data_IF_377872046939
#
_entry.id   IF_377872046939
#
_cell.length_a   1.000
_cell.length_b   1.000
_cell.length_c   1.000
_cell.angle_alpha   90.00
_cell.angle_beta   90.00
_cell.angle_gamma   90.00
#
_symmetry.space_group_name_H-M   'P 1'
#
loop_
_entity.id
_entity.type
_entity.pdbx_description
1 polymer ?
#
# COMPACT_ATOMS: atom_id res chain seq x y z
N UNK A 1 -44.83 -20.37 -4.86
CA UNK A 1 -43.80 -20.86 -3.56
C UNK A 1 -42.17 -20.49 -4.27
N UNK A 2 -41.53 -21.18 -4.98
CA UNK A 2 -40.31 -21.38 -5.31
C UNK A 2 -39.37 -19.90 -5.56
N UNK A 3 -40.10 -18.94 -6.24
CA UNK A 3 -39.73 -17.50 -6.39
C UNK A 3 -39.35 -17.10 -5.35
N UNK A 4 -40.42 -16.85 -4.34
CA UNK A 4 -40.49 -16.11 -3.14
C UNK A 4 -39.21 -16.41 -2.15
N UNK A 5 -38.72 -17.86 -2.46
CA UNK A 5 -37.84 -18.57 -1.45
C UNK A 5 -36.31 -17.82 -2.27
N UNK A 6 -36.18 -17.74 -3.36
CA UNK A 6 -35.42 -17.36 -4.04
C UNK A 6 -34.95 -16.07 -4.08
N UNK A 7 -36.55 -15.12 -3.33
CA UNK A 7 -35.94 -13.46 -3.60
C UNK A 7 -35.81 -13.31 -2.24
N UNK A 8 -35.79 -14.45 -1.33
CA UNK A 8 -35.54 -14.13 0.17
C UNK A 8 -34.18 -14.39 0.36
N UNK A 9 -33.63 -15.10 -0.41
CA UNK A 9 -32.30 -15.93 -0.52
C UNK A 9 -31.21 -14.80 -0.81
N UNK A 10 -31.73 -13.93 -1.86
CA UNK A 10 -31.02 -12.73 -2.54
C UNK A 10 -30.81 -11.74 -1.70
N UNK A 11 -32.08 -11.33 -1.20
CA UNK A 11 -31.98 -10.14 0.03
C UNK A 11 -31.07 -10.53 0.65
N UNK A 12 -30.95 -12.02 1.24
CA UNK A 12 -30.35 -12.42 2.64
C UNK A 12 -28.64 -11.99 2.15
N UNK A 13 -28.38 -12.00 0.94
CA UNK A 13 -27.10 -12.27 0.67
C UNK A 13 -26.31 -10.86 0.01
N UNK A 14 -27.51 -10.20 0.27
CA UNK A 14 -27.28 -8.41 -0.55
C UNK A 14 -26.75 -8.01 1.15
N UNK A 15 -27.82 -8.05 2.10
CA UNK A 15 -27.48 -8.07 3.86
C UNK A 15 -26.19 -8.57 4.30
N UNK A 16 -25.61 -9.56 3.94
CA UNK A 16 -24.36 -10.20 4.10
C UNK A 16 -23.43 -9.72 3.29
N UNK A 17 -23.42 -9.12 2.08
CA UNK A 17 -22.64 -8.35 1.60
C UNK A 17 -22.15 -6.91 2.07
N UNK A 18 -23.54 -5.97 2.04
CA UNK A 18 -23.46 -4.59 3.49
C UNK A 18 -22.88 -4.81 4.23
N UNK A 19 -23.04 -5.91 5.44
CA UNK A 19 -22.38 -6.17 6.19
C UNK A 19 -20.77 -6.15 6.45
N UNK A 20 -20.41 -7.40 5.62
CA UNK A 20 -19.22 -7.58 5.29
C UNK A 20 -18.24 -6.14 4.59
N UNK A 21 -18.95 -5.75 3.81
CA UNK A 21 -18.13 -4.44 3.22
C UNK A 21 -18.40 -2.63 4.52
N UNK A 22 -19.21 -3.27 5.06
CA UNK A 22 -19.09 -1.95 6.54
C UNK A 22 -18.07 -2.25 7.17
N UNK A 23 -17.46 -3.21 7.47
CA UNK A 23 -16.47 -3.83 8.08
C UNK A 23 -15.38 -3.82 7.11
N UNK A 24 -15.45 -4.14 6.31
CA UNK A 24 -14.21 -3.63 5.54
C UNK A 24 -13.76 -1.70 5.26
N UNK A 25 -14.64 -1.21 5.50
CA UNK A 25 -15.28 0.39 5.25
C UNK A 25 -14.61 0.64 6.75
N UNK A 26 -14.82 -0.11 7.45
CA UNK A 26 -14.05 0.54 9.16
C UNK A 26 -13.01 0.49 9.39
N UNK A 27 -12.16 -0.56 8.66
CA UNK A 27 -10.76 -1.23 8.16
C UNK A 27 -10.03 -0.14 8.07
N UNK A 28 -10.37 0.17 6.77
CA UNK A 28 -9.99 1.45 6.27
C UNK A 28 -9.87 2.64 6.66
N UNK A 29 -10.15 3.23 7.71
CA UNK A 29 -9.78 4.18 8.45
C UNK A 29 -9.35 3.82 10.20
N UNK A 30 -9.23 3.05 10.66
CA UNK A 30 -8.56 2.25 11.75
C UNK A 30 -7.25 2.25 11.84
N UNK A 31 -6.64 2.82 10.63
CA UNK A 31 -5.07 2.63 10.75
C UNK A 31 -4.55 4.14 11.46
N UNK A 32 -3.36 3.98 12.49
CA UNK A 32 -2.93 4.93 13.04
C UNK A 32 -1.27 5.18 12.34
N UNK A 33 -1.51 6.18 12.16
CA UNK A 33 -0.23 6.74 11.48
C UNK A 33 1.10 6.74 12.88
N UNK A 34 1.95 6.01 12.66
CA UNK A 34 3.16 5.70 13.85
C UNK A 34 4.83 5.93 12.57
N UNK A 35 5.19 6.41 13.14
CA UNK A 35 6.77 6.87 12.70
C UNK A 35 7.88 6.35 13.52
N UNK A 36 7.29 6.26 14.48
CA UNK A 36 8.56 5.81 15.57
C UNK A 36 8.86 4.53 15.52
N UNK A 37 10.80 5.41 15.70
CA UNK A 37 11.91 3.80 15.81
C UNK A 37 11.74 3.22 14.35
N UNK A 38 11.40 4.06 13.22
CA UNK A 38 11.04 3.12 11.96
C UNK A 38 11.88 4.09 11.00
N UNK A 39 13.12 3.62 9.86
CA UNK A 39 13.60 4.09 9.51
C UNK A 39 13.72 3.53 7.75
N UNK A 40 13.13 3.03 8.01
CA UNK A 40 12.99 2.16 6.43
C UNK A 40 11.48 1.96 6.03
N UNK A 41 11.41 2.81 4.48
CA UNK A 41 10.48 2.45 4.14
C UNK A 41 9.53 1.99 3.15
N UNK A 42 8.73 1.10 2.49
CA UNK A 42 8.61 0.59 1.55
C UNK A 42 7.08 1.51 1.08
N UNK A 43 7.29 2.37 -0.17
CA UNK A 43 6.01 3.15 -0.56
C UNK A 43 5.25 2.79 -2.29
N UNK A 44 3.86 1.99 -2.27
CA UNK A 44 3.49 1.35 -3.23
C UNK A 44 2.95 2.47 -3.86
N UNK A 45 3.78 2.29 -5.47
CA UNK A 45 2.78 3.29 -6.47
C UNK A 45 1.18 3.40 -6.63
N UNK A 46 0.99 3.60 -8.03
CA UNK A 46 -0.05 3.73 -8.72
C UNK A 46 -1.03 4.19 -7.94
N UNK A 47 -1.21 5.28 -7.33
CA UNK A 47 -1.93 6.19 -6.39
C UNK A 47 -1.43 7.75 -6.74
N UNK A 48 -1.95 8.97 -6.92
CA UNK A 48 -2.12 10.13 -7.06
C UNK A 48 -1.27 10.70 -5.78
N UNK A 49 -0.41 11.25 -6.29
CA UNK A 49 0.76 11.42 -5.14
C UNK A 49 1.36 11.05 -3.99
N UNK A 50 1.78 9.82 -4.05
CA UNK A 50 1.83 8.67 -2.82
C UNK A 50 3.76 8.89 -2.87
N UNK A 51 4.34 8.44 -4.06
CA UNK A 51 5.49 8.81 -3.84
C UNK A 51 6.22 10.43 -3.17
N UNK A 52 5.41 11.73 -4.22
CA UNK A 52 5.44 12.68 -3.31
C UNK A 52 5.20 12.97 -2.15
N UNK A 53 4.28 12.78 -1.62
CA UNK A 53 3.92 12.40 -0.08
C UNK A 53 5.26 11.88 1.02
N UNK A 54 5.24 10.80 0.54
CA UNK A 54 6.18 9.68 0.75
C UNK A 54 7.82 10.32 1.08
N UNK A 55 8.38 11.02 -0.26
CA UNK A 55 8.81 11.54 -0.08
C UNK A 55 9.36 13.13 1.10
N UNK A 56 8.46 13.89 0.87
CA UNK A 56 8.07 14.81 2.25
C UNK A 56 8.57 14.02 3.75
N UNK A 57 7.52 12.94 3.63
CA UNK A 57 8.05 12.87 5.29
C UNK A 57 9.64 11.63 5.43
N UNK A 58 9.66 11.36 4.75
CA UNK A 58 11.81 10.65 4.45
C UNK A 58 12.56 11.52 4.44
N UNK A 59 12.43 12.70 3.85
CA UNK A 59 13.32 13.81 4.26
C UNK A 59 13.49 14.64 5.32
N UNK A 60 11.96 14.57 6.09
CA UNK A 60 11.86 14.98 7.53
C UNK A 60 12.36 14.30 8.69
N UNK A 61 12.80 13.17 8.15
CA UNK A 61 13.55 12.48 9.04
C UNK A 61 14.82 12.34 9.33
N UNK A 62 15.46 12.72 10.39
CA UNK A 62 17.13 12.68 10.57
C UNK A 62 17.70 11.69 10.98
N UNK A 63 17.21 10.85 10.60
CA UNK A 63 18.79 9.72 10.25
C UNK A 63 19.28 9.39 8.85
N UNK A 64 20.44 9.43 9.92
CA UNK A 64 21.60 8.61 8.33
C UNK A 64 21.41 7.27 7.75
N UNK A 65 20.74 6.65 8.61
CA UNK A 65 20.53 5.09 8.19
C UNK A 65 19.27 4.99 7.71
N UNK A 66 18.21 5.97 6.77
CA UNK A 66 17.36 5.73 6.52
C UNK A 66 17.13 5.26 5.03
N UNK A 67 16.09 4.26 4.55
CA UNK A 67 16.10 3.82 3.60
C UNK A 67 14.61 3.66 2.98
N UNK A 68 14.79 4.34 1.69
CA UNK A 68 13.49 4.19 1.05
C UNK A 68 13.56 3.02 -0.52
N UNK A 69 12.28 2.29 -0.65
CA UNK A 69 12.23 1.27 -1.64
C UNK A 69 10.87 2.05 -2.26
N UNK A 70 10.77 2.50 -3.40
CA UNK A 70 9.61 2.81 -3.99
C UNK A 70 8.90 2.08 -4.94
N UNK A 71 8.19 0.99 -4.91
CA UNK A 71 7.98 -0.48 -5.63
C UNK A 71 6.73 0.14 -6.59
N UNK A 72 6.79 -0.83 -7.62
CA UNK A 72 5.92 -0.75 -8.67
C UNK A 72 5.65 0.53 -9.73
N UNK A 73 6.58 0.92 -10.27
CA UNK A 73 6.86 2.24 -10.96
C UNK A 73 6.52 1.95 -12.00
N UNK A 74 6.13 3.10 -13.11
CA UNK A 74 5.97 3.03 -14.10
C UNK A 74 6.78 3.11 -15.18
N UNK A 75 7.39 3.02 -16.68
CA UNK A 75 8.12 2.73 -17.18
C UNK A 75 8.53 4.61 -17.60
N UNK A 76 10.20 4.77 -17.62
CA UNK A 76 10.43 6.01 -17.40
C UNK A 76 10.68 6.46 -16.07
N UNK A 77 10.27 5.94 -14.81
CA UNK A 77 10.12 6.18 -13.65
C UNK A 77 11.70 6.49 -13.28
N UNK A 78 12.97 7.48 -13.19
CA UNK A 78 13.59 6.80 -12.57
C UNK A 78 13.96 8.04 -11.91
N UNK A 79 15.33 8.02 -10.79
CA UNK A 79 16.15 9.39 -10.46
C UNK A 79 15.92 10.73 -10.37
N UNK A 80 15.98 10.89 -11.88
CA UNK A 80 15.26 12.07 -12.23
C UNK A 80 14.70 12.62 -11.95
N UNK A 81 13.13 11.70 -11.93
CA UNK A 81 12.13 11.95 -11.60
C UNK A 81 11.94 12.55 -10.06
N UNK A 82 12.86 11.92 -9.54
CA UNK A 82 12.43 11.85 -7.97
C UNK A 82 13.18 13.39 -7.76
N UNK A 83 14.43 13.72 -7.91
CA UNK A 83 14.53 15.31 -8.12
C UNK A 83 13.78 16.16 -8.67
N UNK A 84 12.83 16.10 -10.11
CA UNK A 84 12.33 16.94 -10.34
C UNK A 84 10.42 16.72 -9.54
N UNK A 85 10.08 16.01 -8.91
CA UNK A 85 9.89 15.87 -7.40
C UNK A 85 9.77 16.98 -6.56
N UNK A 86 11.28 17.01 -6.21
CA UNK A 86 11.85 17.79 -4.71
C UNK A 86 12.26 19.00 -5.46
N UNK A 87 11.80 19.44 -6.62
CA UNK A 87 12.40 20.74 -7.14
C UNK A 87 13.61 21.26 -7.66
N UNK A 88 14.60 19.92 -7.32
CA UNK A 88 15.73 19.63 -7.50
C UNK A 88 16.48 20.53 -6.72
N UNK A 89 16.23 20.47 -5.08
CA UNK A 89 16.43 20.76 -4.08
C UNK A 89 18.18 19.64 -3.95
N UNK A 90 19.52 20.84 -4.37
CA UNK A 90 20.57 20.03 -3.86
C UNK A 90 20.77 19.13 -2.87
N UNK A 91 20.01 19.45 -1.49
CA UNK A 91 20.57 18.90 -0.49
C UNK A 91 19.95 17.49 -0.37
N UNK A 92 18.27 17.04 -1.07
CA UNK A 92 18.37 15.78 -1.48
C UNK A 92 19.05 14.81 -2.00
N UNK A 93 19.83 14.98 -3.29
CA UNK A 93 20.64 14.78 -4.05
C UNK A 93 21.57 13.63 -3.51
N UNK A 94 22.18 13.59 -2.99
CA UNK A 94 22.73 12.79 -1.95
C UNK A 94 21.76 11.60 -1.51
N UNK A 95 20.80 12.12 -0.85
CA UNK A 95 20.11 11.20 -0.54
C UNK A 95 18.90 9.95 -1.34
N UNK A 96 19.26 10.79 -2.63
CA UNK A 96 18.29 10.65 -3.70
C UNK A 96 18.99 8.66 -4.22
N UNK A 97 20.15 9.39 -4.02
CA UNK A 97 21.30 8.95 -4.89
C UNK A 97 21.78 7.78 -4.02
N UNK A 98 21.87 7.74 -2.35
CA UNK A 98 22.44 6.44 -1.52
C UNK A 98 21.26 5.62 -1.03
N UNK A 99 20.05 6.57 -0.77
CA UNK A 99 19.32 5.71 0.28
C UNK A 99 17.51 5.65 -0.58
N UNK A 100 17.45 5.66 -1.49
CA UNK A 100 16.33 5.86 -2.22
C UNK A 100 16.62 4.64 -3.53
N UNK A 101 15.84 3.35 -3.46
CA UNK A 101 15.87 2.30 -4.57
C UNK A 101 14.46 2.33 -5.46
N UNK A 102 14.41 2.12 -6.61
CA UNK A 102 13.46 2.17 -7.11
C UNK A 102 13.16 0.69 -7.82
N UNK A 103 12.10 0.41 -8.26
CA UNK A 103 11.68 -1.08 -8.51
C UNK A 103 10.61 -0.67 -9.80
N UNK A 104 10.71 -1.29 -10.60
CA UNK A 104 9.56 -0.78 -11.48
C UNK A 104 9.20 -2.38 -12.66
N UNK A 105 9.11 -3.57 -12.44
CA UNK A 105 9.43 -5.27 -12.44
C UNK A 105 8.05 -5.37 -11.85
N UNK A 106 7.05 -4.68 -10.75
CA UNK A 106 6.23 -5.03 -10.05
C UNK A 106 4.94 -4.51 -11.17
N UNK A 107 3.68 -5.46 -11.39
CA UNK A 107 2.74 -5.07 -11.93
C UNK A 107 1.69 -4.86 -10.78
N UNK A 108 1.60 -5.97 -9.98
CA UNK A 108 0.72 -5.91 -8.89
C UNK A 108 1.28 -5.97 -7.73
N UNK A 109 0.03 -6.44 -6.29
CA UNK A 109 0.61 -6.08 -4.94
C UNK A 109 1.58 -6.87 -4.28
N UNK A 110 0.97 -8.40 -4.92
CA UNK A 110 2.13 -9.38 -4.96
C UNK A 110 3.14 -9.25 -5.43
N UNK A 111 3.42 -9.13 -6.49
CA UNK A 111 4.82 -9.18 -6.86
C UNK A 111 5.35 -7.68 -6.50
N UNK A 112 4.57 -6.55 -5.57
CA UNK A 112 5.21 -5.23 -5.05
C UNK A 112 5.86 -5.95 -3.64
N UNK A 113 5.10 -6.86 -3.58
CA UNK A 113 5.67 -7.88 -2.00
C UNK A 113 6.87 -8.55 -2.40
N UNK A 114 6.90 -9.47 -2.99
CA UNK A 114 8.04 -10.18 -3.24
C UNK A 114 9.29 -9.51 -3.86
N UNK A 115 9.32 -8.26 -4.45
CA UNK A 115 10.24 -7.62 -4.38
C UNK A 115 10.77 -6.92 -3.49
N UNK A 116 9.99 -6.56 -2.73
CA UNK A 116 10.16 -5.63 -1.45
C UNK A 116 11.06 -6.63 -0.80
N UNK A 117 10.33 -7.96 -0.87
CA UNK A 117 11.23 -8.79 0.23
C UNK A 117 12.32 -8.93 -0.36
N UNK A 118 12.84 -9.01 -1.28
CA UNK A 118 14.09 -9.05 -2.05
C UNK A 118 14.92 -8.21 -1.70
N UNK A 119 14.59 -7.00 -1.77
CA UNK A 119 15.25 -5.89 -1.29
C UNK A 119 15.52 -5.47 0.75
N UNK A 120 14.26 -5.73 1.07
CA UNK A 120 14.26 -5.93 2.74
C UNK A 120 15.58 -6.96 3.42
N UNK A 121 15.48 -8.33 2.71
CA UNK A 121 16.44 -9.54 2.83
C UNK A 121 18.10 -9.11 2.32
N UNK A 122 18.47 -8.11 1.28
CA UNK A 122 19.85 -7.73 0.60
C UNK A 122 19.77 -6.51 1.75
N UNK A 123 19.17 -6.08 2.52
CA UNK A 123 19.71 -4.70 3.29
C UNK A 123 19.51 -5.28 4.88
N UNK A 124 18.78 -6.19 4.96
CA UNK A 124 19.26 -6.84 6.70
C UNK A 124 18.26 -6.10 7.62
N UNK A 125 17.36 -5.92 6.39
CA UNK A 125 16.05 -5.10 7.47
C UNK A 125 14.86 -5.76 8.12
N UNK A 126 14.81 -5.60 9.56
CA UNK A 126 13.97 -5.98 10.75
C UNK A 126 12.39 -5.62 10.56
N UNK A 127 12.44 -4.56 10.03
CA UNK A 127 11.05 -3.56 10.14
C UNK A 127 11.32 -2.58 9.54
N UNK A 128 9.94 -2.12 8.89
CA UNK A 128 9.86 -1.29 8.08
C UNK A 128 8.35 -0.42 8.13
N UNK A 129 8.35 0.67 7.47
CA UNK A 129 6.93 1.47 7.07
C UNK A 129 6.20 1.23 6.10
N UNK A 130 5.54 0.60 5.62
CA UNK A 130 4.43 0.18 4.61
C UNK A 130 3.61 1.90 4.51
N UNK A 131 3.86 2.38 2.96
CA UNK A 131 3.11 3.77 2.65
C UNK A 131 2.51 3.41 1.82
N UNK A 132 1.00 3.82 1.74
CA UNK A 132 0.33 3.91 0.78
C UNK A 132 -1.10 4.54 0.93
N UNK A 133 -2.50 4.22 0.11
CA UNK A 133 -3.17 5.27 0.53
C UNK A 133 -4.35 4.39 1.46
N UNK A 134 -5.24 5.01 2.00
CA UNK A 134 -5.81 3.95 3.22
C UNK A 134 -6.84 2.87 2.62
N UNK A 135 -6.89 3.50 1.22
CA UNK A 135 -8.28 2.26 0.81
C UNK A 135 -7.42 0.96 0.31
N UNK A 136 -6.36 1.03 0.39
CA UNK A 136 -5.03 -0.02 -0.31
C UNK A 136 -4.92 -0.78 0.46
N UNK A 137 -4.48 0.06 2.02
CA UNK A 137 -4.09 -0.58 2.83
C UNK A 137 -4.44 -1.84 3.10
N UNK A 138 -5.80 -1.94 3.89
CA UNK A 138 -6.01 -3.34 4.21
C UNK A 138 -5.05 -4.91 3.22
N UNK A 139 -5.59 -4.72 1.76
CA UNK A 139 -5.26 -5.26 0.67
C UNK A 139 -3.74 -5.45 0.52
N UNK A 140 -2.70 -4.18 0.85
CA UNK A 140 -1.36 -4.43 0.83
C UNK A 140 -0.50 -5.18 2.08
N UNK A 141 -1.57 -5.16 3.05
CA UNK A 141 -0.32 -5.66 4.60
C UNK A 141 -1.41 -7.09 4.10
N UNK A 142 -2.54 -7.23 3.62
CA UNK A 142 -2.66 -9.13 3.66
C UNK A 142 -1.97 -9.59 2.58
N UNK A 143 -1.64 -9.14 1.59
CA UNK A 143 -0.48 -9.59 0.51
C UNK A 143 0.90 -9.64 1.53
N UNK A 144 1.72 -8.55 1.88
CA UNK A 144 2.87 -8.22 2.69
C UNK A 144 2.85 -9.20 3.97
N UNK A 145 1.84 -9.71 4.70
CA UNK A 145 1.38 -10.51 5.91
C UNK A 145 1.67 -11.47 5.11
N UNK A 146 1.45 -12.24 3.97
CA UNK A 146 1.28 -13.28 3.62
C UNK A 146 3.12 -13.66 3.48
N UNK A 147 4.15 -12.74 3.25
CA UNK A 147 5.41 -13.40 2.75
C UNK A 147 6.18 -13.07 3.69
N UNK A 148 6.02 -11.65 4.60
CA UNK A 148 7.12 -11.24 5.43
C UNK A 148 6.35 -11.83 6.53
N UNK A 149 7.11 -13.09 7.34
CA UNK A 149 6.43 -13.43 8.40
C UNK A 149 7.09 -13.16 10.03
N UNK A 150 8.59 -13.22 9.73
CA UNK A 150 9.52 -12.20 10.66
C UNK A 150 9.76 -10.68 10.40
N UNK A 151 9.25 -10.23 9.73
CA UNK A 151 9.49 -8.70 9.65
C UNK A 151 8.59 -7.69 10.05
N UNK A 152 8.50 -6.70 11.10
CA UNK A 152 7.40 -5.91 11.39
C UNK A 152 7.19 -5.00 10.69
N UNK A 153 6.03 -4.85 10.12
CA UNK A 153 5.79 -4.26 9.30
C UNK A 153 4.71 -2.99 9.94
N UNK A 154 4.89 -1.98 10.03
CA UNK A 154 3.60 -0.94 10.03
C UNK A 154 3.53 -0.03 9.47
N UNK A 155 1.75 0.13 9.31
CA UNK A 155 1.50 0.81 8.03
C UNK A 155 1.38 2.37 8.43
N UNK A 156 1.18 2.93 6.93
CA UNK A 156 1.06 4.32 7.27
C UNK A 156 0.12 4.79 5.82
N UNK A 157 -0.98 5.61 6.25
CA UNK A 157 -1.85 5.08 5.06
C UNK A 157 -2.02 7.00 5.04
N UNK A 158 -1.85 7.04 3.62
CA UNK A 158 -2.52 8.52 2.70
C UNK A 158 -3.83 8.82 2.85
N UNK A 159 -4.75 9.51 3.16
CA UNK A 159 -5.87 10.18 3.16
C UNK A 159 -5.86 11.30 1.77
N UNK A 160 -6.88 10.59 0.79
CA UNK A 160 -7.06 11.54 -0.48
C UNK A 160 -8.24 12.32 -0.13
N UNK A 161 -7.69 13.83 0.24
CA UNK A 161 -8.63 14.75 0.87
C UNK A 161 -9.46 15.71 -0.70
N UNK A 162 -8.72 15.32 -1.86
CA UNK A 162 -8.82 16.25 -2.93
C UNK A 162 -9.52 15.42 -3.95
N UNK A 163 -9.90 14.56 -3.58
CA UNK A 163 -10.50 13.78 -4.14
C UNK A 163 -12.09 13.63 -4.51
N UNK A 164 -12.36 13.87 -5.86
CA UNK A 164 -14.36 13.85 -6.03
C UNK A 164 -14.54 12.71 -4.94
N UNK A 165 -16.05 12.85 -4.68
CA UNK A 165 -16.62 11.80 -3.79
C UNK A 165 -16.83 10.61 -4.24
N UNK A 166 -16.90 10.36 -5.16
CA UNK A 166 -17.63 9.36 -6.24
C UNK A 166 -16.44 8.26 -6.90
N UNK A 167 -15.34 9.40 -6.88
CA UNK A 167 -13.92 8.61 -7.29
C UNK A 167 -13.43 7.73 -5.96
N UNK A 168 -13.74 8.70 -4.82
CA UNK A 168 -13.69 7.79 -3.36
C UNK A 168 -13.95 6.58 -3.29
N UNK A 169 -15.29 6.75 -3.55
CA UNK A 169 -16.16 5.91 -2.90
C UNK A 169 -15.97 4.94 -4.33
N UNK A 170 -15.65 4.60 -5.26
CA UNK A 170 -15.35 3.36 -6.45
C UNK A 170 -14.07 3.18 -6.24
N UNK A 171 -13.10 3.98 -5.94
CA UNK A 171 -11.97 2.90 -5.40
C UNK A 171 -12.20 1.96 -3.90
N UNK A 172 -13.01 2.63 -3.20
CA UNK A 172 -13.28 1.49 -1.66
C UNK A 172 -13.94 0.25 -2.22
N UNK A 173 -14.76 0.41 -3.07
CA UNK A 173 -15.82 -0.65 -3.48
C UNK A 173 -14.73 -1.37 -4.71
N UNK A 174 -14.06 -1.03 -4.88
CA UNK A 174 -13.00 -1.66 -6.00
C UNK A 174 -11.76 -2.83 -5.11
N UNK A 175 -11.42 -1.84 -4.21
CA UNK A 175 -10.54 -2.45 -3.28
C UNK A 175 -11.20 -3.57 -2.50
N UNK A 176 -12.13 -3.35 -1.77
CA UNK A 176 -13.21 -3.91 -1.08
C UNK A 176 -12.91 -5.66 -2.23
N UNK A 177 -13.56 -5.79 -3.20
CA UNK A 177 -13.47 -7.01 -3.97
C UNK A 177 -12.08 -7.71 -4.04
N UNK A 178 -11.24 -6.91 -3.98
CA UNK A 178 -9.79 -7.00 -4.55
C UNK A 178 -9.25 -7.64 -3.70
N UNK A 179 -9.41 -7.00 -2.14
CA UNK A 179 -9.00 -7.43 -0.67
C UNK A 179 -9.54 -8.97 -0.72
N UNK A 180 -11.38 -9.05 -0.93
CA UNK A 180 -11.69 -10.29 -0.58
C UNK A 180 -11.21 -11.81 -1.46
N UNK A 181 -10.71 -11.47 -2.81
CA UNK A 181 -10.14 -12.15 -3.51
C UNK A 181 -8.87 -12.47 -3.33
N UNK A 182 -7.82 -11.44 -2.96
CA UNK A 182 -6.37 -11.79 -2.20
C UNK A 182 -6.40 -12.62 -1.14
N UNK A 183 -7.54 -11.83 -0.12
CA UNK A 183 -8.06 -13.38 1.51
C UNK A 183 -8.16 -14.73 0.71
N UNK A 184 -9.22 -14.63 -0.12
CA UNK A 184 -9.42 -16.25 -1.16
C UNK A 184 -8.34 -16.78 -1.79
N UNK A 185 -7.41 -15.83 -2.49
CA UNK A 185 -6.48 -16.56 -2.87
C UNK A 185 -5.23 -17.19 -1.93
N UNK A 186 -4.85 -16.56 -0.63
CA UNK A 186 -3.93 -16.49 0.11
C UNK A 186 -4.40 -17.99 1.32
N UNK A 187 -5.72 -18.15 1.63
CA UNK A 187 -6.54 -19.01 2.42
C UNK A 187 -6.70 -20.31 2.13
N UNK A 188 -7.18 -20.03 0.69
CA UNK A 188 -7.68 -21.60 -0.43
C UNK A 188 -6.50 -22.27 -1.22
N UNK A 189 -5.79 -21.35 -1.35
CA UNK A 189 -4.83 -21.91 -2.58
C UNK A 189 -3.36 -21.88 -1.94
N UNK A 190 -3.48 -21.86 -0.84
CA UNK A 190 -1.69 -21.71 0.16
C UNK A 190 -0.83 -21.58 -0.90
N UNK A 191 -0.67 -20.12 -1.49
CA UNK A 191 0.24 -19.19 -2.11
C UNK A 191 0.17 -18.26 -1.85
#
# INVERSE_FOLDING_TARGET
MIKKKYLFLIILLFIVLIIDYSFFYKKIFNYKNNLNYNYNFIVLTGGDNRVKKSLKIFFQIENKNKNLFISGVGKGFNKQTLRKLTQNNPNYNKIIDCCIQIEGISRNTFSNAVESLKWVKSKEINSFVLLTNNYHMPRALLEFESIFKDIKITPYVFIDENKIWWKKKFNYISEYFKYKLTYLRINLLQF
#
